data_IF_827225065314
#
_entry.id   IF_827225065314
#
_cell.length_a   1.000
_cell.length_b   1.000
_cell.length_c   1.000
_cell.angle_alpha   90.00
_cell.angle_beta   90.00
_cell.angle_gamma   90.00
#
_symmetry.space_group_name_H-M   'P 1'
#
loop_
_entity.id
_entity.type
_entity.pdbx_description
1 polymer ?
#
# COMPACT_ATOMS: atom_id res chain seq x y z
N UNK A 1 13.00 157.53 18.88
CA UNK A 1 12.50 156.69 19.66
C UNK A 1 11.13 155.97 19.09
N UNK A 2 12.02 153.89 18.67
CA UNK A 2 10.67 153.57 18.55
C UNK A 2 11.15 152.31 20.11
N UNK A 3 10.07 152.70 20.73
CA UNK A 3 8.99 152.12 21.52
C UNK A 3 8.57 150.28 21.51
N UNK A 4 9.72 149.98 21.78
CA UNK A 4 9.60 148.28 22.40
C UNK A 4 8.91 147.80 23.58
N UNK A 5 7.56 147.71 23.44
CA UNK A 5 6.22 147.27 24.38
C UNK A 5 7.01 146.10 24.92
N UNK A 6 7.46 144.84 24.16
CA UNK A 6 7.46 143.71 25.13
C UNK A 6 8.81 142.96 24.56
N UNK A 7 9.37 142.26 25.72
CA UNK A 7 11.01 141.32 25.60
C UNK A 7 10.14 140.40 25.19
N UNK A 8 10.67 140.35 23.81
CA UNK A 8 10.30 138.84 23.59
C UNK A 8 11.72 138.00 23.29
N UNK A 9 11.30 137.03 24.12
CA UNK A 9 12.44 135.94 24.37
C UNK A 9 12.41 135.41 23.29
N UNK A 10 13.01 134.69 22.33
CA UNK A 10 13.13 133.87 20.92
C UNK A 10 13.89 132.56 22.02
N UNK A 11 13.56 131.61 21.94
CA UNK A 11 14.46 130.51 22.30
C UNK A 11 15.86 130.39 21.64
N UNK A 12 16.68 129.92 22.64
CA UNK A 12 18.46 130.00 21.68
C UNK A 12 18.93 128.60 21.27
N UNK A 13 17.92 128.25 20.47
CA UNK A 13 17.64 127.48 19.59
C UNK A 13 17.51 127.43 18.08
N UNK A 14 17.82 126.86 16.83
CA UNK A 14 17.96 126.97 15.74
C UNK A 14 16.28 126.90 15.47
N UNK A 15 15.67 127.86 14.91
CA UNK A 15 14.44 127.76 14.12
C UNK A 15 14.66 127.78 12.68
N UNK A 16 14.10 126.12 12.22
CA UNK A 16 13.55 126.36 11.18
C UNK A 16 12.46 127.16 10.61
N UNK A 17 12.75 127.63 8.97
CA UNK A 17 11.81 128.01 8.49
C UNK A 17 10.41 127.80 7.73
N UNK A 18 9.22 128.41 7.89
CA UNK A 18 8.04 127.86 8.05
C UNK A 18 8.00 126.80 7.02
N UNK A 19 8.61 127.20 5.60
CA UNK A 19 8.56 126.66 4.58
C UNK A 19 9.32 125.29 4.68
N UNK A 20 10.51 125.42 5.69
CA UNK A 20 11.11 123.98 6.04
C UNK A 20 10.47 122.80 6.83
N UNK A 21 9.26 123.46 7.72
CA UNK A 21 8.63 122.74 8.78
C UNK A 21 8.03 122.14 7.85
N UNK A 22 6.84 123.00 7.03
CA UNK A 22 6.10 122.43 5.57
C UNK A 22 6.74 121.14 4.78
N UNK A 23 7.76 121.28 4.79
CA UNK A 23 8.93 120.38 3.75
C UNK A 23 9.13 119.38 4.59
N UNK A 24 9.12 119.50 6.21
CA UNK A 24 9.94 118.14 7.04
C UNK A 24 8.34 117.46 7.00
N UNK A 25 7.03 118.19 7.30
CA UNK A 25 6.23 117.42 7.93
C UNK A 25 5.41 116.48 6.68
N UNK A 26 5.38 117.45 5.39
CA UNK A 26 5.31 116.40 3.92
C UNK A 26 6.08 115.17 4.02
N UNK A 27 7.26 115.11 4.23
CA UNK A 27 8.57 114.54 4.06
C UNK A 27 8.31 112.93 5.16
N UNK A 28 8.02 113.82 6.45
CA UNK A 28 7.41 112.46 7.22
C UNK A 28 6.27 111.59 7.06
N UNK A 29 4.66 112.49 6.19
CA UNK A 29 3.76 112.23 5.80
C UNK A 29 3.86 111.19 4.92
N UNK A 30 5.08 111.60 3.87
CA UNK A 30 5.36 110.61 2.58
C UNK A 30 5.64 109.64 2.99
N UNK A 31 7.06 109.59 4.03
CA UNK A 31 7.49 108.23 4.97
C UNK A 31 6.93 107.31 5.59
N UNK A 32 5.37 107.94 6.26
CA UNK A 32 4.69 107.48 7.15
C UNK A 32 3.39 106.30 5.87
N UNK A 33 2.97 107.19 4.89
CA UNK A 33 2.44 106.59 3.63
C UNK A 33 2.91 105.45 2.97
N UNK A 34 4.30 105.82 2.65
CA UNK A 34 5.09 104.97 2.29
C UNK A 34 5.18 103.41 2.81
N UNK A 35 5.40 103.24 4.25
CA UNK A 35 5.89 102.96 5.89
C UNK A 35 4.44 101.60 5.29
N UNK A 36 3.45 102.59 5.92
CA UNK A 36 1.87 101.99 5.76
C UNK A 36 1.57 100.58 4.84
N UNK A 37 2.07 101.56 2.79
CA UNK A 37 1.45 100.61 2.05
C UNK A 37 2.57 99.75 2.19
N UNK A 38 4.06 99.46 2.78
CA UNK A 38 4.60 98.59 3.06
C UNK A 38 4.07 96.98 3.88
N UNK A 39 4.01 97.75 4.51
CA UNK A 39 3.33 97.25 5.80
C UNK A 39 1.99 96.37 5.58
N UNK A 40 1.30 97.13 4.99
CA UNK A 40 -0.30 96.61 4.03
C UNK A 40 0.34 95.25 2.94
N UNK A 41 1.01 95.80 2.56
CA UNK A 41 1.45 94.91 1.30
C UNK A 41 2.56 93.18 1.80
N UNK A 42 3.44 93.72 3.17
CA UNK A 42 3.71 92.48 3.88
C UNK A 42 2.74 91.79 4.67
N UNK A 43 1.65 92.44 5.03
CA UNK A 43 0.68 91.76 5.81
C UNK A 43 -0.39 90.81 5.07
N UNK A 44 -0.60 91.38 3.73
CA UNK A 44 -1.33 90.67 2.77
C UNK A 44 -0.51 89.66 2.04
N UNK A 45 0.57 90.12 1.99
CA UNK A 45 1.24 88.72 1.34
C UNK A 45 1.70 87.45 2.62
N UNK A 46 2.18 87.97 3.87
CA UNK A 46 1.95 87.24 4.49
C UNK A 46 0.49 86.04 4.94
N UNK A 47 -0.40 86.89 5.01
CA UNK A 47 -1.74 86.08 5.26
C UNK A 47 -2.10 85.47 3.91
N UNK A 48 -1.74 85.40 2.56
CA UNK A 48 -1.87 84.82 1.22
C UNK A 48 -0.85 83.72 1.46
N UNK A 49 -0.19 83.88 1.81
CA UNK A 49 1.01 82.70 1.94
C UNK A 49 0.46 81.85 3.20
N UNK A 50 -0.02 82.18 4.48
CA UNK A 50 0.12 81.20 5.51
C UNK A 50 -1.43 80.39 4.90
N UNK A 51 -2.52 80.83 4.10
CA UNK A 51 -3.83 80.27 3.72
C UNK A 51 -3.14 79.26 2.98
N UNK A 52 -2.58 79.85 1.32
CA UNK A 52 -1.50 78.79 0.60
C UNK A 52 -1.20 77.92 1.37
N UNK A 53 -0.19 78.16 2.22
CA UNK A 53 0.51 76.97 2.65
C UNK A 53 -0.41 76.26 3.89
N UNK A 54 -1.52 76.17 4.41
CA UNK A 54 -1.85 75.35 5.16
C UNK A 54 -3.09 74.93 3.99
N UNK A 55 -3.03 75.23 3.08
CA UNK A 55 -3.75 74.20 2.09
C UNK A 55 -3.53 73.33 1.57
N UNK A 56 -1.96 73.75 1.21
CA UNK A 56 -1.02 72.96 0.33
C UNK A 56 -0.57 72.05 1.66
N UNK A 57 -0.84 72.24 2.71
CA UNK A 57 -0.37 71.66 4.08
C UNK A 57 -1.46 70.15 4.32
N UNK A 58 -2.66 70.70 4.33
CA UNK A 58 -3.75 69.61 4.38
C UNK A 58 -3.94 69.05 3.01
N UNK A 59 -3.21 69.44 2.09
CA UNK A 59 -3.69 68.59 0.85
C UNK A 59 -2.88 67.52 0.69
N UNK A 60 -1.32 67.52 1.19
CA UNK A 60 -0.04 66.94 0.93
C UNK A 60 -0.43 65.53 1.92
N UNK A 61 -1.27 66.14 2.99
CA UNK A 61 -1.38 65.00 4.83
C UNK A 61 -2.57 64.15 3.86
N UNK A 62 -3.45 64.82 3.09
CA UNK A 62 -4.74 63.86 2.73
C UNK A 62 -4.29 62.88 1.90
N UNK A 63 -3.20 63.78 0.82
CA UNK A 63 -2.95 62.68 -0.37
C UNK A 63 -1.85 61.71 0.56
N UNK A 64 -1.22 62.05 1.17
CA UNK A 64 -0.33 60.62 1.84
C UNK A 64 -1.39 59.63 2.92
N UNK A 65 -2.40 60.40 3.29
CA UNK A 65 -3.56 59.45 4.18
C UNK A 65 -4.34 57.94 2.93
N UNK A 66 -4.42 58.90 2.05
CA UNK A 66 -5.25 58.66 0.73
C UNK A 66 -4.15 56.78 0.34
N UNK A 67 -2.90 57.07 -0.12
CA UNK A 67 -1.83 56.27 -0.34
C UNK A 67 -1.42 55.15 0.66
N UNK A 68 -1.52 55.83 2.12
CA UNK A 68 -1.55 54.67 2.88
C UNK A 68 -2.60 53.66 2.67
N UNK A 69 -3.93 54.13 2.46
CA UNK A 69 -5.27 53.53 2.98
C UNK A 69 -5.27 52.90 1.28
N UNK A 70 -4.65 53.02 0.82
CA UNK A 70 -5.20 52.20 -0.68
C UNK A 70 -3.84 50.46 -1.04
N UNK A 71 -2.70 51.47 0.37
CA UNK A 71 -1.48 50.08 0.30
C UNK A 71 -1.99 49.08 1.20
N UNK A 72 -2.56 49.67 2.80
CA UNK A 72 -3.32 48.63 3.60
C UNK A 72 -4.58 48.13 2.56
N UNK A 73 -5.52 48.31 1.88
CA UNK A 73 -6.08 47.80 1.07
C UNK A 73 -5.81 46.15 0.12
N UNK A 74 -4.19 47.14 -0.02
CA UNK A 74 -3.86 46.10 -1.09
C UNK A 74 -3.20 45.35 -0.50
N UNK A 75 -2.87 45.12 0.58
CA UNK A 75 -1.92 44.43 1.44
C UNK A 75 -2.79 43.54 2.42
N UNK A 76 -4.54 43.86 2.76
CA UNK A 76 -5.19 42.74 2.96
C UNK A 76 -5.91 41.97 2.01
N UNK A 77 -6.02 42.53 0.40
CA UNK A 77 -6.68 42.06 -0.63
C UNK A 77 -5.41 40.35 -0.86
N UNK A 78 -3.96 40.42 -1.02
CA UNK A 78 -2.96 39.75 -1.08
C UNK A 78 -3.24 38.79 -0.13
N UNK A 79 -3.26 39.44 1.12
CA UNK A 79 -3.30 38.01 2.71
C UNK A 79 -4.61 37.52 2.11
N UNK A 80 -5.77 37.86 1.76
CA UNK A 80 -6.69 37.08 1.62
C UNK A 80 -6.59 36.13 0.82
N UNK A 81 -6.22 36.43 -0.74
CA UNK A 81 -5.45 35.04 -1.43
C UNK A 81 -4.72 34.24 -0.98
N UNK A 82 -4.15 34.46 -0.38
CA UNK A 82 -3.06 33.97 0.35
C UNK A 82 -3.13 33.01 0.94
N UNK A 83 -3.83 33.52 2.01
CA UNK A 83 -4.46 32.67 2.95
C UNK A 83 -5.73 31.63 2.61
N UNK A 84 -5.89 31.88 1.32
CA UNK A 84 -7.09 30.86 0.54
C UNK A 84 -6.29 30.25 0.07
N UNK A 85 -4.81 29.99 -0.21
CA UNK A 85 -3.93 29.39 -0.91
C UNK A 85 -3.89 28.30 0.43
N UNK A 86 -2.92 28.59 1.78
CA UNK A 86 -2.50 28.13 2.85
C UNK A 86 -3.95 27.15 3.10
N UNK A 87 -5.42 27.36 2.91
CA UNK A 87 -5.94 26.62 3.22
C UNK A 87 -6.16 25.28 2.05
N UNK A 88 -5.90 25.58 1.02
CA UNK A 88 -5.93 24.34 0.26
C UNK A 88 -4.56 23.69 0.63
N UNK A 89 -3.82 24.19 0.87
CA UNK A 89 -2.31 23.32 1.36
C UNK A 89 -2.86 22.60 2.33
N UNK A 90 -3.48 23.09 3.53
CA UNK A 90 -3.42 22.12 5.01
C UNK A 90 -4.91 21.42 4.06
N UNK A 91 -5.65 21.83 3.66
CA UNK A 91 -6.79 20.56 3.61
C UNK A 91 -6.22 19.56 2.84
N UNK A 92 -5.18 19.56 1.41
CA UNK A 92 -4.31 18.76 0.41
C UNK A 92 -3.15 17.95 1.53
N UNK A 93 -2.59 18.30 2.64
CA UNK A 93 -1.89 17.79 3.36
C UNK A 93 -2.58 16.58 4.44
N UNK A 94 -3.93 17.16 4.73
CA UNK A 94 -5.12 16.13 5.80
C UNK A 94 -5.26 15.28 4.71
N UNK A 95 -5.95 15.31 3.58
CA UNK A 95 -6.27 13.99 2.75
C UNK A 95 -5.03 13.53 2.09
N UNK A 96 -4.09 13.69 1.64
CA UNK A 96 -3.03 13.06 1.26
C UNK A 96 -2.53 11.90 2.68
N UNK A 97 -2.06 12.86 3.52
CA UNK A 97 -1.91 12.36 5.24
C UNK A 97 -3.08 10.85 4.95
N UNK A 98 -4.39 11.22 5.60
CA UNK A 98 -5.03 10.18 5.26
C UNK A 98 -5.08 8.87 4.50
N UNK A 99 -4.92 9.34 3.09
CA UNK A 99 -4.75 8.12 2.13
C UNK A 99 -3.41 7.28 2.24
N UNK A 100 -2.46 8.21 2.38
CA UNK A 100 -1.79 7.47 2.97
C UNK A 100 -1.36 6.40 3.59
N UNK A 101 -2.13 6.90 5.65
CA UNK A 101 -2.31 6.01 6.15
C UNK A 101 -3.07 4.79 6.24
N UNK A 102 -4.24 5.30 5.02
CA UNK A 102 -4.72 3.67 4.98
C UNK A 102 -4.01 2.60 4.05
N UNK A 103 -2.66 3.63 3.13
CA UNK A 103 -2.40 2.36 2.37
C UNK A 103 -0.98 1.88 2.97
N UNK A 104 -0.60 2.96 4.29
CA UNK A 104 0.28 1.88 4.62
C UNK A 104 -0.32 0.75 6.07
N UNK A 105 -1.54 0.87 6.15
CA UNK A 105 -2.57 0.22 6.81
C UNK A 105 -2.61 -1.35 5.93
N UNK A 106 -2.97 -1.39 4.77
CA UNK A 106 -2.83 -1.91 3.79
C UNK A 106 -1.69 -2.91 3.73
N UNK A 107 -0.74 -2.40 3.49
CA UNK A 107 0.59 -2.73 3.75
C UNK A 107 1.24 -3.59 4.97
N UNK A 108 0.90 -3.18 5.63
CA UNK A 108 0.84 -3.94 6.86
C UNK A 108 0.23 -5.24 7.30
N UNK A 109 -1.05 -5.11 6.98
CA UNK A 109 -2.35 -6.21 7.12
C UNK A 109 -1.64 -7.26 5.80
N UNK A 110 -0.80 -6.69 5.11
CA UNK A 110 0.16 -7.99 4.20
C UNK A 110 0.71 -9.18 4.76
N UNK A 111 1.45 -8.94 5.67
CA UNK A 111 2.13 -9.63 6.59
C UNK A 111 1.44 -10.80 7.29
N UNK A 112 0.15 -10.62 7.42
CA UNK A 112 -0.58 -12.16 7.95
C UNK A 112 -0.83 -12.72 6.59
N UNK A 113 -1.54 -12.59 5.65
CA UNK A 113 -1.11 -13.39 4.67
C UNK A 113 0.40 -14.39 4.27
N UNK A 114 1.40 -13.24 4.21
CA UNK A 114 2.58 -13.68 3.83
C UNK A 114 2.71 -14.84 5.18
N UNK A 115 2.49 -14.94 6.33
CA UNK A 115 3.29 -15.65 6.92
C UNK A 115 1.92 -17.27 6.82
N UNK A 116 0.19 -16.82 6.57
CA UNK A 116 -0.22 -18.35 6.35
C UNK A 116 0.19 -18.79 5.13
N UNK A 117 0.88 -18.12 3.90
CA UNK A 117 1.31 -19.13 2.70
C UNK A 117 2.21 -19.58 2.92
N UNK A 118 3.43 -19.10 3.23
CA UNK A 118 4.50 -19.72 3.83
C UNK A 118 4.15 -21.09 5.05
N UNK A 119 3.53 -21.20 6.00
CA UNK A 119 2.95 -22.08 6.63
C UNK A 119 1.77 -23.02 5.77
N UNK A 120 1.56 -22.64 4.51
CA UNK A 120 1.37 -23.50 3.71
C UNK A 120 2.04 -24.25 2.76
N UNK A 121 3.23 -23.37 2.45
CA UNK A 121 4.36 -24.17 1.67
C UNK A 121 4.82 -25.16 2.51
N UNK A 122 5.09 -24.94 3.85
CA UNK A 122 5.66 -26.02 4.92
C UNK A 122 5.19 -27.06 5.39
N UNK A 123 3.68 -27.01 5.26
CA UNK A 123 3.04 -28.04 5.62
C UNK A 123 2.86 -29.14 3.86
N UNK A 124 2.78 -28.48 3.01
CA UNK A 124 2.97 -29.39 1.54
C UNK A 124 4.66 -30.10 1.30
N UNK A 125 5.23 -29.08 2.00
CA UNK A 125 6.81 -29.84 1.49
C UNK A 125 6.91 -31.05 2.44
N UNK A 126 6.12 -31.15 4.16
CA UNK A 126 5.65 -32.93 4.61
C UNK A 126 5.53 -33.41 4.35
N UNK A 127 4.90 -33.64 2.51
CA UNK A 127 4.32 -35.01 1.61
C UNK A 127 5.49 -35.90 1.39
N UNK A 128 4.88 -37.00 1.25
CA UNK A 128 6.06 -38.48 1.64
C UNK A 128 6.45 -39.41 0.40
N UNK A 129 6.96 -39.80 -0.14
CA UNK A 129 7.24 -40.51 -0.78
C UNK A 129 7.20 -40.04 -2.70
N UNK A 130 6.13 -41.04 -3.17
CA UNK A 130 5.49 -40.29 -4.62
C UNK A 130 4.89 -39.10 -4.33
N UNK A 131 4.65 -38.92 -3.24
CA UNK A 131 3.59 -37.40 -3.09
C UNK A 131 4.20 -36.23 -3.52
N UNK A 132 5.75 -36.46 -3.47
CA UNK A 132 6.67 -35.30 -3.49
C UNK A 132 7.00 -34.59 -4.73
N UNK A 133 5.84 -34.18 -5.22
CA UNK A 133 5.60 -33.87 -6.63
C UNK A 133 5.32 -32.60 -7.17
N UNK A 134 5.78 -31.86 -8.12
CA UNK A 134 5.56 -30.41 -8.32
C UNK A 134 4.24 -30.37 -9.18
N UNK A 135 3.20 -29.89 -8.74
CA UNK A 135 1.77 -30.11 -8.82
C UNK A 135 1.63 -28.19 -8.65
N UNK A 136 0.09 -28.35 -9.61
CA UNK A 136 -0.51 -27.10 -9.96
C UNK A 136 -0.76 -26.35 -8.78
N UNK A 137 -1.14 -26.73 -7.76
CA UNK A 137 -1.15 -25.92 -5.91
C UNK A 137 -0.38 -25.63 -5.58
N UNK A 138 1.25 -26.44 -5.82
CA UNK A 138 2.08 -25.50 -5.60
C UNK A 138 2.62 -24.77 -5.96
N UNK A 139 2.64 -24.66 -7.45
CA UNK A 139 2.78 -23.59 -8.20
C UNK A 139 1.51 -22.49 -8.09
N UNK A 140 0.30 -22.38 -7.62
CA UNK A 140 -0.29 -21.33 -7.71
C UNK A 140 -0.26 -21.07 -5.97
N UNK A 141 0.03 -21.71 -5.06
CA UNK A 141 0.76 -21.29 -3.81
C UNK A 141 1.85 -19.84 -3.97
N UNK A 142 3.13 -20.57 -4.61
CA UNK A 142 3.73 -20.02 -4.90
C UNK A 142 3.65 -18.36 -5.64
N UNK A 143 3.21 -18.48 -6.79
CA UNK A 143 1.88 -17.23 -7.61
C UNK A 143 1.43 -16.43 -6.21
N UNK A 144 1.17 -17.00 -5.21
CA UNK A 144 0.15 -15.91 -4.40
C UNK A 144 1.31 -15.06 -3.87
N UNK A 145 2.25 -16.17 -3.41
CA UNK A 145 3.53 -14.97 -2.72
C UNK A 145 4.16 -14.38 -3.40
N UNK A 146 4.35 -14.74 -4.44
CA UNK A 146 4.65 -12.92 -5.63
C UNK A 146 3.81 -12.30 -5.64
N UNK A 147 2.68 -12.57 -6.00
CA UNK A 147 1.28 -11.62 -5.93
C UNK A 147 1.54 -10.34 -4.93
N UNK A 148 2.00 -11.23 -3.97
CA UNK A 148 1.95 -10.72 -1.89
C UNK A 148 3.47 -9.36 -1.93
N UNK A 149 4.02 -9.82 -2.33
CA UNK A 149 5.22 -9.83 -2.15
C UNK A 149 5.68 -8.27 -3.63
N UNK A 150 4.88 -8.51 -4.48
CA UNK A 150 4.34 -7.43 -5.55
C UNK A 150 3.82 -6.53 -5.27
N UNK A 151 3.24 -6.63 -4.34
CA UNK A 151 1.59 -5.64 -3.84
C UNK A 151 2.15 -5.08 -2.50
N UNK A 152 3.44 -5.65 -1.73
CA UNK A 152 3.87 -5.20 -0.84
C UNK A 152 5.12 -4.09 -1.45
N UNK A 153 5.76 -4.40 -2.70
CA UNK A 153 7.13 -3.19 -2.94
C UNK A 153 6.31 -2.41 -3.38
N UNK A 154 4.50 -2.94 -4.19
CA UNK A 154 4.00 -1.33 -5.14
C UNK A 154 3.50 -0.38 -4.05
N UNK A 155 2.64 -1.08 -2.98
CA UNK A 155 2.03 0.04 -2.31
C UNK A 155 3.20 1.29 -0.77
N UNK A 156 4.52 -0.17 -1.11
CA UNK A 156 5.42 0.84 -0.31
C UNK A 156 5.74 2.28 -1.02
N UNK A 157 6.33 2.08 -2.79
CA UNK A 157 6.47 2.91 -3.75
C UNK A 157 5.79 3.92 -3.45
N UNK A 158 4.50 3.63 -3.46
CA UNK A 158 3.31 4.55 -3.48
C UNK A 158 3.54 5.55 -1.84
N UNK A 159 3.44 4.86 -1.14
CA UNK A 159 3.49 5.73 0.45
C UNK A 159 4.84 6.07 0.06
N UNK A 160 6.09 5.93 -0.14
CA UNK A 160 7.27 6.90 -0.34
C UNK A 160 6.99 8.02 -1.05
N UNK A 161 6.27 8.30 -2.34
CA UNK A 161 5.64 9.61 -3.21
C UNK A 161 4.85 10.38 -2.64
N UNK A 162 4.15 9.63 -1.67
CA UNK A 162 3.36 10.05 -1.06
C UNK A 162 3.83 11.48 0.10
N UNK A 163 4.95 10.75 0.66
CA UNK A 163 5.52 11.14 1.81
C UNK A 163 5.94 12.32 1.37
N UNK A 164 6.98 11.98 0.23
CA UNK A 164 8.04 12.86 0.04
C UNK A 164 6.84 14.22 -0.79
N UNK A 165 5.57 14.00 -1.26
CA UNK A 165 4.94 15.07 -1.71
C UNK A 165 4.68 15.50 -0.02
N UNK A 166 4.25 15.31 0.99
CA UNK A 166 4.10 15.67 2.29
C UNK A 166 4.90 16.96 2.40
N UNK A 167 6.35 16.37 2.44
CA UNK A 167 7.12 17.07 2.75
C UNK A 167 7.59 18.58 1.97
N UNK A 168 6.83 18.50 0.53
CA UNK A 168 7.08 19.74 -0.06
C UNK A 168 5.94 20.53 0.46
N UNK A 169 4.60 19.52 0.51
CA UNK A 169 3.79 20.83 0.77
C UNK A 169 3.84 21.24 1.88
N UNK A 170 4.37 20.58 2.99
CA UNK A 170 4.86 21.57 4.35
C UNK A 170 5.58 22.51 4.48
N UNK A 171 6.47 22.75 3.52
CA UNK A 171 7.91 23.08 3.20
C UNK A 171 6.79 24.71 2.68
N UNK A 172 6.11 24.19 1.22
CA UNK A 172 5.33 25.75 0.97
C UNK A 172 4.22 25.74 1.87
N UNK A 173 3.68 25.20 2.74
CA UNK A 173 2.62 25.77 4.15
C UNK A 173 3.65 26.54 4.99
N UNK A 174 4.79 26.54 5.20
CA UNK A 174 5.49 27.02 5.92
C UNK A 174 5.75 28.72 5.70
N UNK A 175 6.24 28.78 4.34
CA UNK A 175 6.78 29.85 3.65
C UNK A 175 5.29 30.66 3.40
N UNK A 176 4.19 29.98 3.20
CA UNK A 176 2.70 31.01 2.73
C UNK A 176 2.51 31.45 4.20
N UNK A 177 2.79 30.37 5.05
CA UNK A 177 2.17 30.94 6.62
C UNK A 177 3.09 32.11 7.03
N UNK A 178 4.68 32.31 6.61
CA UNK A 178 5.20 33.88 7.14
C UNK A 178 5.00 34.59 6.30
N UNK A 179 4.76 34.54 5.30
CA UNK A 179 4.10 35.33 4.23
C UNK A 179 2.53 36.49 4.40
N UNK A 180 1.98 35.32 5.07
CA UNK A 180 0.30 35.79 5.85
C UNK A 180 0.72 37.19 7.19
N UNK A 181 1.63 36.34 7.96
CA UNK A 181 2.18 37.26 9.20
C UNK A 181 2.94 38.10 8.78
N UNK A 182 3.90 38.19 7.87
CA UNK A 182 4.38 39.82 7.40
C UNK A 182 3.55 40.09 6.84
N UNK A 183 2.27 39.90 5.89
CA UNK A 183 1.43 41.17 5.64
C UNK A 183 0.39 41.59 7.14
N UNK A 184 0.26 40.93 8.22
CA UNK A 184 -0.46 41.29 9.17
C UNK A 184 0.03 42.12 9.39
N UNK A 185 1.76 42.27 9.96
CA UNK A 185 2.41 42.88 10.78
C UNK A 185 2.32 44.08 9.94
N UNK A 186 2.76 44.32 8.85
CA UNK A 186 2.72 45.52 7.77
C UNK A 186 1.44 46.15 7.68
N UNK A 187 0.02 45.73 7.49
CA UNK A 187 -0.91 46.27 7.65
C UNK A 187 -1.30 47.12 9.30
N UNK A 188 -1.02 46.29 10.44
CA UNK A 188 -1.08 47.05 11.60
C UNK A 188 -0.30 48.26 11.85
N UNK A 189 1.35 47.92 11.18
CA UNK A 189 2.20 49.39 11.14
C UNK A 189 1.85 50.14 10.46
N UNK A 190 1.23 50.18 9.23
CA UNK A 190 0.66 51.35 8.28
C UNK A 190 -0.96 51.82 8.98
N UNK A 191 -1.40 50.61 9.35
CA UNK A 191 -3.15 51.23 10.35
C UNK A 191 -2.73 52.26 11.49
N UNK A 192 -1.53 51.97 12.13
CA UNK A 192 -0.91 53.00 13.06
C UNK A 192 -0.57 54.18 12.61
N UNK A 193 0.04 54.41 11.51
CA UNK A 193 0.52 55.24 11.08
C UNK A 193 -0.47 56.45 10.15
N UNK A 194 -1.57 55.90 10.03
CA UNK A 194 -2.51 56.20 9.11
C UNK A 194 -3.51 57.26 10.37
N UNK A 195 -3.42 56.20 11.63
CA UNK A 195 -4.03 57.10 12.87
C UNK A 195 -3.77 58.06 13.65
N UNK A 196 -2.42 58.56 12.92
CA UNK A 196 -1.30 59.24 13.93
C UNK A 196 -2.20 60.77 12.91
N UNK A 197 -2.08 62.14 13.97
CA UNK A 197 -1.88 63.10 13.87
C UNK A 197 -1.28 64.67 13.88
N UNK A 198 -1.36 65.69 13.36
CA UNK A 198 -0.52 66.86 14.17
C UNK A 198 -0.19 67.06 15.53
N UNK A 199 -1.65 66.27 16.11
CA UNK A 199 -1.67 66.61 17.92
C UNK A 199 -0.96 65.66 18.54
N UNK A 200 -0.85 64.55 17.81
CA UNK A 200 -0.32 62.84 18.78
C UNK A 200 0.95 63.70 19.31
N UNK A 201 0.76 62.72 20.37
CA UNK A 201 2.09 62.92 21.64
C UNK A 201 3.22 62.36 21.02
N UNK A 202 3.24 61.17 20.26
CA UNK A 202 4.29 60.53 20.14
C UNK A 202 5.14 61.15 18.34
N UNK A 203 5.24 62.44 18.23
CA UNK A 203 5.58 63.03 16.59
C UNK A 203 7.12 63.39 17.06
N UNK A 204 8.03 62.96 16.44
CA UNK A 204 9.03 64.21 16.65
C UNK A 204 9.52 64.46 15.75
N UNK A 205 10.67 64.81 15.12
CA UNK A 205 11.86 65.28 14.07
C UNK A 205 12.69 64.24 14.13
N UNK A 206 12.29 63.82 13.06
CA UNK A 206 13.64 62.25 12.75
C UNK A 206 14.68 62.83 12.24
N UNK A 207 15.71 62.27 12.35
CA UNK A 207 17.63 62.82 11.72
C UNK A 207 17.63 62.63 10.54
N UNK A 208 17.00 61.45 10.12
CA UNK A 208 17.16 61.93 8.29
C UNK A 208 15.95 60.37 7.90
N UNK A 209 14.72 61.50 7.67
CA UNK A 209 13.45 60.89 7.96
C UNK A 209 13.63 60.20 5.97
N UNK A 210 14.13 60.99 5.18
CA UNK A 210 13.99 60.39 3.69
C UNK A 210 14.95 59.23 3.48
N UNK A 211 15.74 58.83 4.02
CA UNK A 211 16.55 57.53 3.80
C UNK A 211 15.72 56.49 3.18
N UNK A 212 16.51 55.44 2.95
CA UNK A 212 16.23 54.64 2.11
C UNK A 212 16.79 53.42 3.14
N UNK A 213 15.89 52.75 3.57
CA UNK A 213 16.45 51.65 4.79
C UNK A 213 17.19 50.78 4.01
N UNK A 214 18.20 49.93 4.73
CA UNK A 214 18.88 48.72 4.39
C UNK A 214 18.16 47.76 3.90
N UNK A 215 18.30 47.26 3.00
CA UNK A 215 17.72 45.75 2.36
C UNK A 215 16.18 45.99 1.96
N UNK A 216 15.67 47.25 1.77
CA UNK A 216 14.54 47.81 1.00
C UNK A 216 14.34 47.01 -0.18
N UNK A 217 13.15 46.24 -0.42
CA UNK A 217 13.07 45.87 -2.36
C UNK A 217 12.14 47.32 -2.68
N UNK A 218 12.24 47.20 -4.06
CA UNK A 218 11.22 47.83 -4.82
C UNK A 218 9.75 47.37 -5.33
N UNK A 219 8.52 48.09 -5.22
CA UNK A 219 7.20 47.75 -5.63
C UNK A 219 7.14 46.68 -6.19
N UNK A 220 7.83 46.77 -7.34
CA UNK A 220 8.02 45.63 -8.13
C UNK A 220 8.64 43.97 -8.09
N UNK A 221 9.49 44.55 -6.94
CA UNK A 221 9.63 43.23 -6.60
C UNK A 221 8.82 42.42 -5.55
N UNK A 222 8.48 43.36 -4.40
CA UNK A 222 7.31 42.86 -3.72
C UNK A 222 6.14 42.17 -4.06
N UNK A 223 5.97 42.83 -5.17
CA UNK A 223 4.49 42.43 -6.04
C UNK A 223 4.69 41.01 -6.77
N UNK A 224 6.08 40.88 -7.42
CA UNK A 224 6.65 39.24 -8.14
C UNK A 224 6.56 38.41 -7.39
N UNK A 225 7.42 38.59 -5.87
CA UNK A 225 7.13 37.65 -4.82
C UNK A 225 6.24 37.47 -4.29
N UNK A 226 5.13 38.25 -4.20
CA UNK A 226 3.67 37.99 -3.67
C UNK A 226 2.94 37.06 -4.94
N UNK A 227 3.29 37.39 -6.04
CA UNK A 227 2.87 36.42 -6.71
C UNK A 227 3.70 34.82 -7.36
N UNK A 228 4.64 34.91 -6.75
CA UNK A 228 5.50 34.02 -6.72
C UNK A 228 5.00 32.80 -5.49
N UNK A 229 4.78 33.70 -4.56
CA UNK A 229 4.08 32.70 -3.48
C UNK A 229 3.32 32.20 -3.84
N UNK A 230 2.33 32.96 -4.43
CA UNK A 230 1.16 32.05 -4.58
C UNK A 230 1.02 30.85 -5.78
N UNK A 231 2.09 31.32 -7.11
CA UNK A 231 1.97 30.79 -7.81
C UNK A 231 3.26 29.00 -7.16
N UNK A 232 3.63 29.43 -6.64
CA UNK A 232 4.41 27.90 -5.62
C UNK A 232 2.75 27.18 -4.96
N UNK A 233 2.31 27.74 -4.22
CA UNK A 233 1.55 26.83 -3.76
C UNK A 233 0.03 26.29 -5.08
N UNK A 234 0.02 27.04 -6.16
CA UNK A 234 -0.46 26.17 -7.15
C UNK A 234 -0.07 25.39 -8.24
N UNK A 235 1.62 25.33 -7.64
CA UNK A 235 2.34 24.52 -9.19
C UNK A 235 2.30 23.27 -7.97
N UNK A 236 2.48 23.32 -6.52
CA UNK A 236 2.78 22.51 -5.63
C UNK A 236 1.39 21.36 -5.26
N UNK A 237 0.46 22.06 -5.56
CA UNK A 237 -0.91 21.63 -5.46
C UNK A 237 -1.67 21.12 -6.85
N UNK A 238 -0.83 20.92 -7.65
CA UNK A 238 -1.37 20.73 -9.33
C UNK A 238 -1.15 18.77 -9.50
N UNK A 239 -0.62 18.37 -8.91
CA UNK A 239 -0.61 16.81 -8.83
C UNK A 239 -0.83 16.20 -7.59
N UNK A 240 -1.63 16.69 -6.60
CA UNK A 240 -1.96 15.80 -5.24
C UNK A 240 -2.97 15.32 -5.51
N UNK A 241 -3.75 15.57 -6.31
CA UNK A 241 -4.92 14.64 -6.67
C UNK A 241 -4.61 13.56 -7.28
N UNK A 242 -3.98 13.40 -8.03
CA UNK A 242 -3.37 12.29 -8.99
C UNK A 242 -2.51 11.48 -8.05
N UNK A 243 -1.89 11.81 -7.24
CA UNK A 243 -1.53 11.21 -6.31
C UNK A 243 -2.49 10.26 -5.27
N UNK A 244 -3.50 11.17 -5.16
CA UNK A 244 -4.41 10.25 -3.69
C UNK A 244 -4.93 9.27 -4.57
N UNK A 245 -5.00 9.95 -5.88
CA UNK A 245 -6.42 8.40 -7.03
C UNK A 245 -5.08 7.06 -6.92
N UNK A 246 -3.73 7.72 -7.12
CA UNK A 246 -2.73 6.59 -7.23
C UNK A 246 -2.64 5.76 -6.18
N UNK A 247 -2.77 5.57 -5.23
CA UNK A 247 -2.65 5.33 -3.72
C UNK A 247 -3.82 4.59 -3.77
N UNK A 248 -5.43 5.19 -4.04
CA UNK A 248 -6.62 4.39 -4.28
C UNK A 248 -6.62 3.56 -4.79
N UNK A 249 -6.42 3.52 -6.36
CA UNK A 249 -6.84 2.81 -7.64
C UNK A 249 -5.78 1.40 -7.32
N UNK A 250 -4.12 2.04 -6.74
CA UNK A 250 -2.98 0.79 -6.40
C UNK A 250 -3.78 0.26 -5.34
N UNK A 251 -4.40 0.42 -3.77
CA UNK A 251 -5.16 -0.41 -3.39
C UNK A 251 -5.77 -1.27 -3.69
N UNK A 252 -6.56 -1.09 -4.78
CA UNK A 252 -7.99 -1.55 -5.56
C UNK A 252 -7.21 -2.62 -6.31
N UNK A 253 -6.08 -2.29 -6.77
CA UNK A 253 -5.54 -3.41 -7.64
C UNK A 253 -5.12 -4.23 -7.05
N UNK A 254 -4.50 -3.95 -5.66
CA UNK A 254 -3.30 -4.89 -4.70
C UNK A 254 -4.46 -5.97 -4.13
N UNK A 255 -5.86 -5.76 -3.96
CA UNK A 255 -6.62 -6.49 -3.22
C UNK A 255 -7.40 -7.36 -4.56
N UNK A 256 -7.77 -6.84 -5.36
CA UNK A 256 -8.37 -7.32 -6.37
C UNK A 256 -7.41 -8.65 -7.26
N UNK A 257 -6.09 -8.12 -7.37
CA UNK A 257 -5.30 -9.30 -7.64
C UNK A 257 -5.29 -10.08 -6.79
N UNK A 258 -4.66 -10.14 -5.52
CA UNK A 258 -4.93 -11.06 -4.16
C UNK A 258 -5.48 -12.08 -3.82
N UNK A 259 -6.87 -11.37 -3.95
CA UNK A 259 -8.13 -12.12 -4.15
C UNK A 259 -8.10 -13.05 -5.28
N UNK A 260 -8.00 -12.63 -6.69
CA UNK A 260 -8.43 -13.55 -7.50
C UNK A 260 -7.09 -15.07 -7.21
N UNK A 261 -6.23 -14.62 -7.42
CA UNK A 261 -4.98 -15.56 -6.81
C UNK A 261 -5.21 -16.40 -6.09
N UNK A 262 -5.83 -15.82 -4.45
CA UNK A 262 -6.46 -16.52 -3.45
C UNK A 262 -7.16 -17.77 -3.63
N UNK A 263 -8.22 -17.14 -4.96
CA UNK A 263 -9.25 -17.81 -4.91
C UNK A 263 -8.70 -18.89 -6.21
N UNK A 264 -7.98 -18.61 -7.27
CA UNK A 264 -6.92 -19.74 -8.16
C UNK A 264 -6.22 -20.76 -7.09
N UNK A 265 -5.66 -20.41 -6.24
CA UNK A 265 -5.22 -21.45 -5.12
C UNK A 265 -5.52 -22.32 -4.55
N UNK A 266 -6.28 -21.88 -3.85
CA UNK A 266 -7.77 -22.25 -2.97
C UNK A 266 -8.74 -23.38 -4.25
N UNK A 267 -8.91 -23.18 -5.22
CA UNK A 267 -9.23 -24.23 -6.38
C UNK A 267 -8.57 -25.02 -6.52
N UNK A 268 -7.53 -25.12 -6.74
CA UNK A 268 -6.36 -26.25 -7.66
C UNK A 268 -5.89 -26.73 -6.35
N UNK A 269 -5.86 -26.58 -4.61
CA UNK A 269 -5.89 -27.65 -3.62
C UNK A 269 -6.80 -28.06 -3.41
N UNK A 270 -8.54 -27.39 -3.61
CA UNK A 270 -9.53 -28.93 -3.68
C UNK A 270 -9.67 -29.53 -5.26
N UNK A 271 -8.52 -29.29 -5.88
CA UNK A 271 -8.55 -30.10 -6.98
C UNK A 271 -7.95 -31.13 -6.63
N UNK A 272 -6.55 -31.17 -6.17
CA UNK A 272 -5.78 -32.19 -5.50
C UNK A 272 -5.93 -32.84 -4.65
N UNK A 273 -7.04 -32.35 -3.67
CA UNK A 273 -7.77 -33.08 -2.75
C UNK A 273 -8.29 -34.24 -3.31
N UNK A 274 -9.27 -33.63 -4.29
CA UNK A 274 -10.12 -34.83 -5.19
C UNK A 274 -9.25 -36.02 -5.76
N UNK A 275 -8.13 -35.44 -6.23
CA UNK A 275 -7.46 -36.69 -7.40
C UNK A 275 -6.62 -37.35 -6.25
N UNK A 276 -5.95 -36.89 -5.18
CA UNK A 276 -5.56 -37.78 -4.04
C UNK A 276 -6.85 -38.73 -3.67
N UNK A 277 -7.85 -38.40 -3.30
CA UNK A 277 -8.75 -39.25 -2.56
C UNK A 277 -9.09 -39.98 -3.83
N UNK A 278 -9.68 -40.02 -5.18
CA UNK A 278 -9.87 -41.19 -6.10
C UNK A 278 -8.88 -42.17 -5.82
N UNK A 279 -7.18 -41.43 -6.19
CA UNK A 279 -6.34 -42.07 -6.42
C UNK A 279 -6.28 -43.47 -5.43
N UNK A 280 -6.23 -42.39 -3.71
CA UNK A 280 -6.61 -43.42 -2.50
C UNK A 280 -7.49 -44.54 -2.81
N UNK A 281 -8.77 -44.03 -3.05
CA UNK A 281 -9.62 -44.97 -3.29
C UNK A 281 -9.97 -46.10 -4.52
N UNK A 282 -9.18 -45.83 -5.37
CA UNK A 282 -8.55 -46.78 -6.51
C UNK A 282 -7.39 -47.92 -5.74
N UNK A 283 -6.46 -47.24 -5.33
CA UNK A 283 -5.39 -48.36 -4.49
C UNK A 283 -5.98 -49.30 -3.34
N UNK A 284 -7.26 -48.60 -2.29
CA UNK A 284 -7.67 -49.59 -1.77
C UNK A 284 -8.87 -50.24 -2.68
N UNK A 285 -9.21 -50.53 -3.97
CA UNK A 285 -9.51 -51.65 -4.39
C UNK A 285 -9.05 -52.32 -4.87
N UNK A 286 -7.71 -52.14 -5.16
CA UNK A 286 -6.58 -52.79 -5.64
C UNK A 286 -6.02 -53.26 -5.00
N UNK A 287 -6.07 -53.11 -3.43
CA UNK A 287 -5.41 -54.15 -2.12
C UNK A 287 -6.48 -55.32 -1.72
N UNK A 288 -8.11 -54.99 -2.14
CA UNK A 288 -8.91 -55.70 -1.19
C UNK A 288 -8.73 -56.71 -2.84
N UNK A 289 -8.52 -56.40 -4.01
CA UNK A 289 -8.43 -57.56 -5.10
C UNK A 289 -7.16 -58.36 -5.03
N UNK A 290 -6.14 -57.74 -4.74
CA UNK A 290 -4.51 -58.31 -4.59
C UNK A 290 -5.36 -59.31 -3.45
N UNK A 291 -5.69 -59.12 -2.11
CA UNK A 291 -6.10 -60.11 -1.03
C UNK A 291 -7.26 -61.37 -1.25
N UNK A 292 -7.80 -60.97 -1.90
CA UNK A 292 -8.27 -62.21 -2.87
C UNK A 292 -8.34 -63.39 -3.53
N UNK A 293 -7.21 -62.42 -4.74
CA UNK A 293 -6.32 -63.30 -5.32
C UNK A 293 -5.26 -64.26 -4.54
N UNK A 294 -4.34 -63.62 -3.64
CA UNK A 294 -3.90 -64.62 -2.63
C UNK A 294 -4.57 -65.39 -2.05
N UNK A 295 -5.75 -65.34 -1.88
CA UNK A 295 -6.63 -66.26 -0.81
C UNK A 295 -7.18 -67.28 -2.02
N UNK A 296 -7.23 -67.02 -3.22
CA UNK A 296 -7.07 -67.79 -4.07
C UNK A 296 -6.25 -68.96 -4.48
N UNK A 297 -4.93 -68.08 -4.70
CA UNK A 297 -4.07 -68.67 -4.86
C UNK A 297 -3.12 -70.06 -3.56
N UNK A 298 -3.37 -69.15 -2.49
CA UNK A 298 -3.21 -70.44 -1.60
C UNK A 298 -3.91 -71.49 -1.16
N UNK A 299 -5.47 -71.68 -1.84
CA UNK A 299 -6.23 -72.46 -2.12
C UNK A 299 -5.78 -73.17 -2.93
N UNK A 300 -5.36 -73.11 -4.25
CA UNK A 300 -5.39 -73.49 -5.24
C UNK A 300 -3.96 -74.50 -4.98
N UNK A 301 -2.69 -73.79 -4.23
CA UNK A 301 -1.36 -74.65 -4.28
C UNK A 301 -1.94 -75.41 -2.80
N UNK A 302 -2.85 -75.17 -2.27
CA UNK A 302 -2.58 -76.30 -0.92
C UNK A 302 -3.94 -77.71 -1.96
N UNK A 303 -4.76 -77.00 -2.47
CA UNK A 303 -5.27 -78.28 -3.57
C UNK A 303 -4.64 -79.04 -4.72
N UNK A 304 -3.43 -78.64 -5.26
CA UNK A 304 -2.80 -79.26 -5.98
C UNK A 304 -1.78 -79.80 -4.57
N UNK A 305 -1.06 -79.65 -3.64
CA UNK A 305 -0.30 -80.07 -3.12
C UNK A 305 -1.41 -81.49 -2.57
N UNK A 306 -2.50 -81.44 -2.25
CA UNK A 306 -3.35 -82.32 -1.79
C UNK A 306 -3.36 -83.32 -3.31
N UNK A 307 -3.86 -82.87 -4.63
CA UNK A 307 -3.24 -84.13 -5.72
C UNK A 307 -1.89 -84.46 -5.78
N UNK A 308 -0.92 -83.65 -5.54
CA UNK A 308 0.35 -84.25 -5.64
C UNK A 308 0.96 -85.71 -4.38
N UNK A 309 -0.28 -85.62 -3.29
CA UNK A 309 -0.36 -86.31 -2.67
C UNK A 309 -0.87 -87.52 -2.68
N UNK A 310 -2.08 -87.47 -3.13
CA UNK A 310 -2.84 -88.27 -3.87
C UNK A 310 -2.15 -89.54 -4.82
N UNK A 311 -1.73 -88.42 -5.78
CA UNK A 311 -0.18 -89.07 -6.99
C UNK A 311 1.01 -90.12 -6.25
N UNK A 312 1.30 -89.75 -5.35
CA UNK A 312 2.02 -90.00 -4.55
C UNK A 312 1.97 -91.25 -3.85
N UNK A 313 0.20 -91.67 -3.63
CA UNK A 313 0.12 -92.80 -3.22
C UNK A 313 -0.55 -93.80 -4.37
N UNK A 314 -0.91 -93.32 -5.20
CA UNK A 314 -0.85 -93.95 -6.54
C UNK A 314 0.14 -94.77 -6.79
N UNK A 315 1.31 -93.53 -7.10
CA UNK A 315 2.47 -94.54 -7.59
C UNK A 315 3.01 -94.94 -6.87
N UNK A 316 2.89 -95.26 -5.17
CA UNK A 316 3.79 -96.04 -4.22
C UNK A 316 2.75 -97.42 -4.55
N UNK A 317 1.60 -97.66 -4.64
CA UNK A 317 0.33 -98.72 -5.03
C UNK A 317 1.15 -99.10 -6.28
N UNK A 318 1.26 -98.68 -7.80
CA UNK A 318 2.01 -99.19 -8.90
C UNK A 318 3.34 -99.61 -8.65
N UNK A 319 4.19 -99.07 -7.92
CA UNK A 319 5.41 -99.70 -7.56
C UNK A 319 5.33 -100.97 -6.89
N UNK A 320 4.62 -100.90 -5.69
CA UNK A 320 4.19 -101.95 -4.62
C UNK A 320 4.03 -102.94 -5.39
N UNK A 321 2.99 -102.82 -6.44
CA UNK A 321 2.47 -103.79 -7.35
C UNK A 321 3.41 -104.88 -8.07
N UNK A 322 4.48 -103.71 -8.94
CA UNK A 322 5.23 -104.04 -9.52
C UNK A 322 6.54 -105.17 -8.74
N UNK A 323 6.59 -104.57 -7.58
CA UNK A 323 7.75 -105.73 -6.05
C UNK A 323 7.14 -106.88 -5.67
N UNK A 324 5.70 -107.08 -5.59
CA UNK A 324 5.39 -107.98 -5.12
C UNK A 324 5.10 -108.98 -6.33
N UNK A 325 5.10 -108.70 -7.50
CA UNK A 325 5.16 -109.33 -8.76
C UNK A 325 6.19 -109.88 -9.29
N UNK A 326 7.54 -109.39 -8.49
CA UNK A 326 8.95 -110.05 -8.43
C UNK A 326 9.52 -111.13 -7.98
N UNK A 327 8.48 -111.29 -6.99
CA UNK A 327 8.53 -112.26 -6.04
C UNK A 327 8.02 -113.84 -6.50
N UNK A 328 7.49 -114.04 -8.20
CA UNK A 328 7.29 -114.87 -8.73
C UNK A 328 7.77 -115.56 -8.69
N UNK A 329 7.89 -116.77 -8.70
CA UNK A 329 9.12 -118.57 -8.99
C UNK A 329 9.15 -119.12 -10.22
N UNK A 330 10.18 -119.59 -10.69
CA UNK A 330 10.10 -120.08 -11.76
C UNK A 330 9.49 -119.43 -13.45
N UNK A 331 8.75 -120.09 -14.13
CA UNK A 331 8.21 -119.99 -15.12
C UNK A 331 7.15 -118.49 -15.56
N UNK A 332 6.64 -118.58 -14.06
CA UNK A 332 5.39 -117.54 -13.67
C UNK A 332 6.18 -116.18 -13.57
N UNK A 333 7.09 -115.94 -13.38
CA UNK A 333 8.32 -115.05 -13.28
C UNK A 333 8.03 -114.16 -15.05
N UNK A 334 6.93 -114.30 -15.03
CA UNK A 334 6.99 -113.67 -16.57
C UNK A 334 6.29 -112.09 -16.96
N UNK A 335 7.10 -111.53 -17.94
CA UNK A 335 6.96 -110.39 -17.80
C UNK A 335 5.45 -110.11 -18.86
N UNK A 336 4.40 -110.34 -18.71
CA UNK A 336 3.10 -110.00 -19.08
C UNK A 336 2.32 -108.81 -19.24
N UNK A 337 1.22 -108.49 -19.88
CA UNK A 337 0.99 -107.61 -20.30
C UNK A 337 0.40 -106.68 -19.20
N UNK A 338 -0.09 -107.46 -18.19
CA UNK A 338 -0.30 -106.87 -16.43
C UNK A 338 1.35 -105.72 -16.28
N UNK A 339 2.43 -106.64 -16.25
CA UNK A 339 3.75 -106.24 -15.94
C UNK A 339 3.88 -104.88 -16.61
N UNK A 340 3.70 -104.42 -18.16
CA UNK A 340 4.07 -103.66 -19.13
C UNK A 340 3.46 -102.67 -18.82
N UNK A 341 1.72 -103.06 -18.55
CA UNK A 341 0.97 -101.88 -17.80
C UNK A 341 0.90 -101.06 -16.68
N UNK A 342 1.51 -101.97 -15.85
CA UNK A 342 2.35 -101.38 -14.27
C UNK A 342 3.53 -100.49 -14.66
N UNK A 343 3.85 -101.11 -15.76
CA UNK A 343 5.32 -100.22 -15.68
C UNK A 343 4.85 -98.49 -16.44
N UNK A 344 4.04 -98.61 -17.08
CA UNK A 344 3.67 -97.75 -17.78
C UNK A 344 2.69 -96.25 -16.94
N UNK A 345 1.77 -97.39 -16.00
CA UNK A 345 1.04 -96.55 -14.86
C UNK A 345 2.28 -95.42 -13.98
N UNK A 346 3.70 -96.74 -13.71
CA UNK A 346 4.68 -95.91 -12.82
C UNK A 346 5.24 -94.54 -13.57
N UNK A 347 5.31 -95.22 -14.85
CA UNK A 347 5.66 -93.83 -16.06
C UNK A 347 5.30 -92.72 -16.03
N UNK A 348 3.79 -92.92 -16.07
CA UNK A 348 2.28 -91.57 -16.31
C UNK A 348 2.32 -91.08 -14.89
N UNK A 349 2.82 -91.66 -13.46
CA UNK A 349 2.67 -91.47 -12.44
C UNK A 349 3.54 -90.29 -12.04
N UNK A 350 4.75 -90.77 -12.08
CA UNK A 350 5.83 -89.97 -12.49
C UNK A 350 6.02 -88.84 -12.97
N UNK A 351 5.44 -88.86 -14.25
CA UNK A 351 5.11 -87.59 -15.27
C UNK A 351 4.54 -86.53 -14.49
N UNK A 352 3.24 -87.37 -14.13
CA UNK A 352 2.32 -86.38 -13.52
C UNK A 352 2.86 -85.83 -12.42
N UNK A 353 3.30 -86.59 -11.60
CA UNK A 353 3.61 -85.69 -10.07
C UNK A 353 4.97 -84.46 -10.08
N UNK A 354 5.63 -84.76 -11.21
CA UNK A 354 6.40 -83.51 -11.91
C UNK A 354 6.20 -82.38 -12.50
N UNK A 355 5.26 -82.84 -12.91
CA UNK A 355 4.10 -81.48 -13.92
C UNK A 355 3.33 -80.87 -12.30
N UNK A 356 3.15 -81.39 -11.68
CA UNK A 356 2.08 -80.63 -10.45
C UNK A 356 2.80 -80.49 -9.70
N UNK A 357 3.85 -80.92 -9.47
CA UNK A 357 5.02 -80.12 -8.59
C UNK A 357 6.00 -78.78 -9.05
N UNK A 358 5.98 -78.75 -10.17
CA UNK A 358 6.27 -77.99 -10.67
C UNK A 358 5.05 -76.63 -11.35
N UNK A 359 3.58 -77.00 -11.16
CA UNK A 359 2.95 -76.01 -11.17
C UNK A 359 2.93 -75.56 -9.31
N UNK A 360 2.95 -76.35 -8.72
CA UNK A 360 3.45 -75.60 -7.38
C UNK A 360 4.26 -74.62 -7.33
N UNK A 361 5.20 -74.71 -7.79
CA UNK A 361 6.28 -74.21 -7.38
C UNK A 361 5.90 -72.77 -8.62
N UNK A 362 5.62 -72.93 -9.53
CA UNK A 362 4.63 -71.73 -10.07
C UNK A 362 3.77 -71.31 -9.84
N UNK A 363 2.79 -71.15 -9.28
CA UNK A 363 1.66 -70.81 -8.27
C UNK A 363 2.60 -70.30 -6.58
N UNK A 364 3.23 -71.16 -6.49
CA UNK A 364 3.97 -70.40 -5.05
C UNK A 364 4.86 -69.23 -5.40
N UNK A 365 5.91 -68.61 -6.86
CA UNK A 365 6.85 -67.65 -7.26
C UNK A 365 5.62 -66.54 -7.09
N UNK A 366 4.30 -66.90 -8.51
CA UNK A 366 3.22 -66.07 -8.28
C UNK A 366 2.73 -65.45 -7.27
N UNK A 367 2.34 -66.56 -6.35
CA UNK A 367 1.78 -65.70 -4.86
C UNK A 367 2.99 -65.10 -4.00
N UNK A 368 4.46 -65.32 -3.77
CA UNK A 368 5.48 -63.97 -3.57
C UNK A 368 5.04 -62.94 -4.29
N UNK A 369 5.13 -63.44 -5.54
CA UNK A 369 4.90 -61.87 -6.16
C UNK A 369 3.70 -60.87 -5.90
N UNK A 370 2.80 -61.63 -5.47
CA UNK A 370 1.15 -60.75 -5.31
C UNK A 370 1.48 -60.27 -4.00
N UNK A 371 2.25 -61.12 -3.18
CA UNK A 371 2.14 -60.40 -1.42
C UNK A 371 3.29 -59.07 -1.72
N UNK A 372 4.63 -59.03 -2.33
CA UNK A 372 5.49 -58.28 -2.54
C UNK A 372 4.77 -57.02 -3.31
N UNK A 373 3.89 -57.50 -4.39
CA UNK A 373 3.26 -56.30 -4.87
C UNK A 373 1.87 -55.62 -3.89
N UNK A 374 1.29 -56.89 -2.60
CA UNK A 374 0.29 -56.31 -2.43
C UNK A 374 1.05 -55.02 -1.27
N UNK A 375 2.26 -54.88 -0.67
CA UNK A 375 3.42 -54.41 0.60
C UNK A 375 3.47 -53.26 -0.33
N UNK A 376 3.87 -52.60 -1.72
CA UNK A 376 3.74 -52.03 -1.94
C UNK A 376 2.88 -50.88 -2.53
N UNK A 377 1.40 -51.87 -2.71
CA UNK A 377 0.40 -50.67 -2.71
C UNK A 377 0.14 -50.58 -1.15
N UNK A 378 1.00 -51.18 -0.03
CA UNK A 378 0.07 -50.25 1.57
C UNK A 378 0.73 -49.32 1.55
N UNK A 379 2.52 -49.51 1.13
CA UNK A 379 3.04 -48.31 1.26
C UNK A 379 2.34 -47.14 0.63
N UNK A 380 2.15 -47.31 -0.76
CA UNK A 380 1.45 -46.26 -1.36
C UNK A 380 0.08 -45.42 -0.63
N UNK A 381 -0.57 -46.52 -0.54
CA UNK A 381 -1.99 -46.12 0.48
C UNK A 381 -1.47 -45.26 1.67
N UNK A 382 -0.59 -45.34 2.54
CA UNK A 382 -0.32 -44.74 3.46
C UNK A 382 0.11 -43.06 3.40
N UNK A 383 1.38 -43.18 2.24
CA UNK A 383 1.32 -41.83 1.24
C UNK A 383 0.33 -41.37 0.84
N UNK A 384 -0.75 -41.87 0.30
CA UNK A 384 -2.09 -41.02 -0.22
C UNK A 384 -2.33 -40.26 1.30
N UNK A 385 -2.73 -41.37 1.82
CA UNK A 385 -3.26 -40.79 2.91
C UNK A 385 -3.03 -39.79 3.69
N UNK A 386 -1.64 -39.85 3.92
CA UNK A 386 -0.64 -38.66 4.19
C UNK A 386 -1.18 -37.11 3.64
N UNK A 387 -1.03 -37.51 2.32
CA UNK A 387 -0.51 -36.20 1.73
C UNK A 387 -1.99 -35.45 1.21
N UNK A 388 -3.19 -36.28 1.15
CA UNK A 388 -4.82 -36.43 1.56
C UNK A 388 -4.66 -35.52 2.91
N UNK A 389 -4.62 -35.86 3.90
CA UNK A 389 -4.46 -34.81 5.36
C UNK A 389 -3.61 -33.98 5.48
N UNK A 390 -2.63 -33.94 4.85
CA UNK A 390 -1.28 -33.21 4.60
C UNK A 390 -2.55 -31.51 3.84
N UNK A 391 -3.04 -31.65 2.32
CA UNK A 391 -3.82 -30.90 1.77
C UNK A 391 -5.00 -29.91 2.58
N UNK A 392 -5.46 -31.09 3.17
CA UNK A 392 -6.84 -30.68 3.57
C UNK A 392 -6.73 -29.67 4.62
N UNK A 393 -5.32 -30.04 5.38
CA UNK A 393 -4.62 -29.16 6.57
C UNK A 393 -4.35 -27.70 5.66
N UNK A 394 -3.92 -27.64 5.29
CA UNK A 394 -3.10 -26.50 3.74
C UNK A 394 -4.65 -25.63 3.61
N UNK A 395 -5.54 -26.30 3.28
CA UNK A 395 -6.69 -25.49 3.23
C UNK A 395 -7.33 -25.10 4.57
N UNK A 396 -7.48 -25.58 4.76
CA UNK A 396 -7.95 -25.28 6.37
C UNK A 396 -7.59 -24.13 6.88
N UNK A 397 -5.94 -24.43 7.06
CA UNK A 397 -4.95 -23.28 7.42
C UNK A 397 -5.38 -21.61 6.41
N UNK A 398 -5.71 -21.75 5.15
CA UNK A 398 -6.12 -20.91 4.38
C UNK A 398 -7.59 -20.30 4.88
N UNK A 399 -8.29 -20.70 5.74
CA UNK A 399 -9.38 -19.78 6.26
C UNK A 399 -9.11 -18.76 6.86
N UNK A 400 -7.88 -18.75 7.16
CA UNK A 400 -7.55 -17.36 8.06
C UNK A 400 -7.44 -16.24 7.12
N UNK A 401 -7.59 -16.63 5.79
CA UNK A 401 -7.17 -15.69 5.09
C UNK A 401 -8.82 -15.22 4.64
N UNK A 402 -9.93 -15.81 4.98
CA UNK A 402 -11.30 -15.26 5.35
C UNK A 402 -11.43 -14.71 6.12
N UNK A 403 -11.17 -14.95 7.60
CA UNK A 403 -12.30 -14.94 9.07
C UNK A 403 -11.38 -14.03 9.25
N UNK A 404 -10.95 -12.96 9.29
CA UNK A 404 -10.99 -11.54 10.23
C UNK A 404 -9.90 -11.18 11.32
N UNK A 405 -8.79 -12.32 11.06
CA UNK A 405 -7.31 -12.52 11.84
C UNK A 405 -6.59 -11.19 10.87
N UNK A 406 -6.89 -11.32 9.65
CA UNK A 406 -6.11 -10.74 8.48
C UNK A 406 -6.70 -10.10 7.11
N UNK A 407 -7.84 -10.47 7.17
CA UNK A 407 -9.05 -9.84 5.78
C UNK A 407 -9.80 -9.36 5.75
N UNK A 408 -10.16 -8.36 5.22
CA UNK A 408 -11.86 -7.45 5.06
C UNK A 408 -12.54 -8.27 5.22
N UNK A 409 -13.37 -8.07 6.17
CA UNK A 409 -15.01 -8.75 6.34
C UNK A 409 -15.98 -9.43 4.99
N UNK A 410 -15.22 -9.75 3.95
CA UNK A 410 -16.59 -9.88 3.01
C UNK A 410 -17.17 -11.30 3.46
N UNK A 411 -18.70 -10.72 3.57
CA UNK A 411 -19.93 -11.66 3.87
C UNK A 411 -19.66 -11.89 2.62
N UNK A 412 -19.72 -13.46 2.58
CA UNK A 412 -20.27 -14.18 1.49
C UNK A 412 -19.43 -15.10 1.27
N UNK A 413 -19.22 -16.52 2.16
CA UNK A 413 -19.24 -17.89 1.56
C UNK A 413 -19.57 -18.44 0.75
N UNK A 414 -18.55 -18.40 -0.19
CA UNK A 414 -19.07 -19.35 -1.94
C UNK A 414 -19.57 -20.81 -1.55
N UNK A 415 -20.62 -20.93 -2.49
CA UNK A 415 -21.34 -22.59 -1.93
C UNK A 415 -20.18 -23.46 -2.48
N UNK A 416 -19.32 -23.32 -2.70
CA UNK A 416 -18.30 -23.75 -3.42
C UNK A 416 -17.15 -24.24 -2.19
N UNK A 417 -17.21 -23.53 -0.92
CA UNK A 417 -16.61 -23.37 0.15
C UNK A 417 -16.98 -24.46 1.55
N UNK A 418 -18.35 -24.98 1.53
CA UNK A 418 -18.50 -26.31 2.07
C UNK A 418 -19.23 -27.67 1.28
N UNK A 419 -18.20 -28.03 0.09
CA UNK A 419 -18.14 -29.02 -0.67
C UNK A 419 -17.04 -30.05 -0.42
N UNK A 420 -16.14 -30.30 0.20
CA UNK A 420 -15.47 -31.57 0.08
C UNK A 420 -15.87 -32.47 1.12
N UNK A 421 -16.36 -33.00 0.12
CA UNK A 421 -17.54 -34.87 0.77
C UNK A 421 -16.28 -36.07 0.53
N UNK A 422 -15.24 -36.31 1.52
CA UNK A 422 -14.33 -37.07 1.55
C UNK A 422 -15.29 -38.73 1.47
N UNK A 423 -14.82 -39.46 -0.20
CA UNK A 423 -15.66 -40.54 -0.40
C UNK A 423 -14.73 -42.19 0.67
N UNK A 424 -15.09 -42.83 0.36
CA UNK A 424 -14.84 -43.98 0.84
C UNK A 424 -14.81 -44.90 -0.32
N UNK A 425 -13.92 -45.79 -0.40
CA UNK A 425 -14.01 -46.87 -1.75
C UNK A 425 -15.60 -47.85 -1.49
N UNK A 426 -16.05 -47.76 -0.34
CA UNK A 426 -17.16 -48.60 -0.27
C UNK A 426 -18.40 -47.60 -0.89
N UNK A 427 -18.08 -46.19 -0.81
CA UNK A 427 -19.60 -45.37 -1.62
C UNK A 427 -19.47 -45.80 -3.11
N UNK A 428 -18.56 -45.93 -3.55
CA UNK A 428 -18.47 -45.58 -4.56
C UNK A 428 -18.15 -47.23 -6.09
N UNK A 429 -18.19 -48.17 -5.00
CA UNK A 429 -18.88 -49.60 -5.61
C UNK A 429 -20.47 -49.56 -5.96
N UNK A 430 -20.47 -49.98 -7.18
CA UNK A 430 -22.14 -49.91 -7.63
C UNK A 430 -22.98 -50.97 -6.56
N UNK A 431 -23.66 -50.81 -5.88
CA UNK A 431 -24.49 -51.49 -4.99
C UNK A 431 -25.40 -52.53 -6.18
N UNK A 432 -24.93 -53.30 -6.15
CA UNK A 432 -26.11 -54.63 -6.91
C UNK A 432 -27.18 -54.60 -6.80
#
# INVERSE_FOLDING_TARGET
>A
MAFRSVVTMEKPLQHISLTDWYARVNQMRNVADARRADAFAIRHSSRSLRNETRIEGDWANYETNEALTDRISELNRWRDIISKSFEKIEREIFMLQEEKNATERELEALAGPISVIAECLTIRDGRLGSEITYDEADTEIKNELVVLENNQRLLADRCQKAWEKLNRLEEVRFKIGLEIEFKVEAVELDNSQLALDRNSANISYEPDPTRNPKNSCSYETWLENVKNIKLLAENELADTYAIREALFVCREKARNMLQSQQERAEHTIRKRIFETQRARNELEWQQLKMKEEMERAMCEIRTSENALRDKTDALKLAETRLENRAQRSGMELCMDQAHDMLCLEVEKLREIRRRLQAKIDESKTNFSLLEEHGKRIDVDLENKQHSLMTDIRALDLRMRLRGGEFGSKVANASQTDRNITLTRMENEIPKD
#
